data_IF_723727342482
#
_entry.id   IF_723727342482
#
_cell.length_a   1.000
_cell.length_b   1.000
_cell.length_c   1.000
_cell.angle_alpha   90.00
_cell.angle_beta   90.00
_cell.angle_gamma   90.00
#
_symmetry.space_group_name_H-M   'P 1'
#
loop_
_entity.id
_entity.type
_entity.pdbx_description
1 polymer ?
2 water ?
#
# COMPACT_ATOMS: atom_id res chain seq x y z
N UNK A 4 7.78 -16.28 -20.45
CA UNK A 4 7.80 -17.31 -19.39
C UNK A 4 8.89 -17.06 -18.33
N UNK A 5 8.45 -16.67 -17.13
CA UNK A 5 9.37 -16.42 -16.02
C UNK A 5 9.38 -17.54 -14.98
N UNK A 6 8.24 -17.82 -14.29
CA UNK A 6 6.88 -17.24 -14.30
C UNK A 6 6.70 -16.03 -13.36
N UNK A 7 5.45 -15.61 -13.14
CA UNK A 7 5.13 -14.46 -12.29
C UNK A 7 4.99 -14.79 -10.81
N UNK A 8 5.95 -14.30 -10.02
CA UNK A 8 5.97 -14.57 -8.58
C UNK A 8 5.54 -13.39 -7.70
N UNK A 9 4.54 -13.65 -6.85
CA UNK A 9 4.01 -12.65 -5.94
C UNK A 9 4.20 -13.07 -4.47
N UNK A 10 4.78 -12.18 -3.68
CA UNK A 10 4.97 -12.43 -2.25
C UNK A 10 3.86 -11.69 -1.54
N UNK A 11 3.20 -12.36 -0.60
CA UNK A 11 2.12 -11.75 0.15
C UNK A 11 2.31 -11.97 1.64
N UNK A 12 2.70 -10.90 2.32
CA UNK A 12 2.92 -10.96 3.76
C UNK A 12 1.94 -10.06 4.50
N UNK A 13 2.01 -10.13 5.82
CA UNK A 13 1.14 -9.34 6.67
C UNK A 13 1.13 -10.01 8.03
N UNK A 14 0.48 -9.40 9.02
CA UNK A 14 0.42 -9.99 10.34
C UNK A 14 -0.64 -11.07 10.43
N UNK A 15 -0.64 -11.83 11.52
CA UNK A 15 -1.64 -12.88 11.70
C UNK A 15 -3.01 -12.22 11.71
N UNK A 16 -3.96 -12.81 10.98
CA UNK A 16 -5.32 -12.30 10.90
C UNK A 16 -5.40 -10.88 10.32
N UNK A 17 -4.50 -10.57 9.41
CA UNK A 17 -4.48 -9.27 8.75
C UNK A 17 -5.32 -9.40 7.48
N UNK A 18 -5.64 -10.65 7.12
CA UNK A 18 -6.42 -10.91 5.91
C UNK A 18 -5.52 -11.29 4.75
N UNK A 19 -4.22 -11.47 5.01
CA UNK A 19 -3.25 -11.85 3.98
C UNK A 19 -3.61 -13.21 3.38
N UNK A 20 -4.14 -14.09 4.23
CA UNK A 20 -4.54 -15.42 3.84
C UNK A 20 -5.78 -15.34 2.98
N UNK A 21 -6.73 -14.54 3.42
CA UNK A 21 -7.98 -14.35 2.70
C UNK A 21 -7.70 -13.78 1.31
N UNK A 22 -6.76 -12.83 1.23
CA UNK A 22 -6.41 -12.20 -0.04
C UNK A 22 -5.74 -13.17 -1.02
N UNK A 23 -4.78 -13.95 -0.51
CA UNK A 23 -4.07 -14.90 -1.34
C UNK A 23 -5.03 -15.94 -1.88
N UNK A 24 -5.82 -16.53 -1.00
CA UNK A 24 -6.77 -17.54 -1.40
C UNK A 24 -7.75 -17.01 -2.46
N UNK A 25 -8.23 -15.78 -2.26
CA UNK A 25 -9.19 -15.19 -3.20
C UNK A 25 -8.53 -14.84 -4.54
N UNK A 26 -7.24 -14.52 -4.51
CA UNK A 26 -6.49 -14.18 -5.70
C UNK A 26 -6.26 -15.46 -6.51
N UNK A 27 -5.91 -16.53 -5.79
CA UNK A 27 -5.65 -17.82 -6.42
C UNK A 27 -6.93 -18.37 -7.05
N UNK A 28 -8.06 -18.04 -6.44
CA UNK A 28 -9.36 -18.46 -6.91
C UNK A 28 -9.69 -17.85 -8.27
N UNK A 29 -9.37 -16.57 -8.44
CA UNK A 29 -9.61 -15.87 -9.71
C UNK A 29 -8.73 -16.44 -10.82
N UNK A 30 -7.49 -16.77 -10.48
CA UNK A 30 -6.51 -17.32 -11.40
C UNK A 30 -6.71 -18.80 -11.71
N UNK A 31 -7.56 -19.46 -10.93
CA UNK A 31 -7.83 -20.88 -11.13
C UNK A 31 -6.61 -21.79 -11.16
N UNK A 32 -6.64 -22.76 -12.06
CA UNK A 32 -5.55 -23.71 -12.21
C UNK A 32 -4.26 -23.06 -12.72
N UNK A 33 -4.33 -21.77 -13.05
CA UNK A 33 -3.18 -21.04 -13.55
C UNK A 33 -2.28 -20.49 -12.46
N UNK A 34 -2.54 -20.86 -11.20
CA UNK A 34 -1.72 -20.36 -10.10
C UNK A 34 -1.33 -21.44 -9.09
N UNK A 35 -0.09 -21.34 -8.59
CA UNK A 35 0.45 -22.26 -7.58
C UNK A 35 0.60 -21.49 -6.26
N UNK A 36 -0.12 -21.94 -5.24
CA UNK A 36 -0.10 -21.31 -3.92
C UNK A 36 0.72 -22.13 -2.91
N UNK A 37 1.70 -21.49 -2.28
CA UNK A 37 2.55 -22.14 -1.28
C UNK A 37 2.52 -21.34 0.01
N UNK A 38 1.64 -21.69 0.96
CA UNK A 38 1.63 -20.93 2.21
C UNK A 38 2.81 -21.38 3.05
N UNK A 39 3.58 -20.42 3.57
CA UNK A 39 4.75 -20.73 4.38
C UNK A 39 4.40 -21.42 5.70
N UNK A 40 3.15 -21.26 6.14
CA UNK A 40 2.71 -21.88 7.39
C UNK A 40 2.59 -23.41 7.23
N UNK A 41 2.85 -23.89 6.02
CA UNK A 41 2.84 -25.32 5.75
C UNK A 41 4.29 -25.78 5.80
N UNK A 42 5.18 -24.83 6.10
CA UNK A 42 6.61 -25.10 6.16
C UNK A 42 7.28 -24.94 7.53
N UNK A 43 6.52 -25.18 8.59
CA UNK A 43 7.10 -25.11 9.93
C UNK A 43 8.09 -26.28 10.04
N UNK A 44 9.21 -26.05 10.71
CA UNK A 44 10.22 -27.08 10.87
C UNK A 44 9.66 -28.38 11.47
N UNK A 45 10.28 -29.49 11.08
CA UNK A 45 9.90 -30.81 11.58
C UNK A 45 10.50 -30.90 12.98
N UNK A 46 9.65 -31.16 13.97
CA UNK A 46 10.13 -31.23 15.35
C UNK A 46 9.90 -32.59 16.00
N UNK A 47 9.95 -33.65 15.19
CA UNK A 47 9.76 -35.00 15.71
C UNK A 47 10.86 -35.38 16.68
N UNK A 48 12.05 -34.79 16.48
CA UNK A 48 13.22 -35.05 17.32
C UNK A 48 13.08 -34.40 18.70
N UNK A 49 12.00 -33.63 18.88
CA UNK A 49 11.71 -32.94 20.13
C UNK A 49 10.53 -33.59 20.84
N UNK A 50 10.63 -33.74 22.18
CA UNK A 50 9.52 -34.35 22.92
C UNK A 50 8.32 -33.41 22.82
N UNK A 51 7.12 -33.98 22.80
CA UNK A 51 5.89 -33.20 22.67
C UNK A 51 5.84 -31.91 23.48
N UNK A 52 6.29 -31.96 24.72
CA UNK A 52 6.31 -30.80 25.61
C UNK A 52 7.04 -29.61 24.99
N UNK A 53 8.26 -29.84 24.51
CA UNK A 53 9.07 -28.80 23.88
C UNK A 53 8.39 -28.22 22.63
N UNK A 54 7.67 -29.07 21.89
CA UNK A 54 6.98 -28.63 20.68
C UNK A 54 5.81 -27.70 21.00
N UNK A 55 5.24 -27.87 22.18
CA UNK A 55 4.12 -27.06 22.65
C UNK A 55 4.53 -25.65 23.05
N UNK A 56 5.80 -25.47 23.42
CA UNK A 56 6.35 -24.19 23.85
C UNK A 56 6.97 -23.37 22.72
N UNK A 57 7.08 -23.97 21.54
CA UNK A 57 7.67 -23.26 20.41
C UNK A 57 6.79 -22.10 19.94
N UNK A 58 7.42 -20.95 19.70
CA UNK A 58 6.72 -19.78 19.22
C UNK A 58 6.68 -19.90 17.70
N UNK A 59 5.51 -20.22 17.15
CA UNK A 59 5.36 -20.36 15.71
C UNK A 59 5.36 -19.08 14.91
N UNK A 60 5.65 -17.97 15.58
CA UNK A 60 5.72 -16.68 14.90
C UNK A 60 7.16 -16.21 14.75
N UNK A 61 8.08 -16.97 15.34
CA UNK A 61 9.51 -16.67 15.26
C UNK A 61 9.99 -17.31 13.95
N UNK A 62 10.79 -16.59 13.15
CA UNK A 62 11.28 -17.15 11.87
C UNK A 62 12.06 -18.47 12.00
N UNK A 63 12.55 -18.75 13.20
CA UNK A 63 13.30 -19.96 13.51
C UNK A 63 12.42 -21.19 13.53
N UNK A 64 11.10 -20.98 13.61
CA UNK A 64 10.17 -22.11 13.62
C UNK A 64 9.91 -22.60 12.19
N UNK A 65 10.21 -21.76 11.20
CA UNK A 65 9.99 -22.08 9.80
C UNK A 65 11.18 -22.75 9.11
N UNK A 66 10.87 -23.68 8.22
CA UNK A 66 11.88 -24.41 7.45
C UNK A 66 12.14 -23.57 6.19
N UNK A 67 12.98 -22.55 6.33
CA UNK A 67 13.29 -21.66 5.21
C UNK A 67 13.90 -22.36 3.99
N UNK A 68 14.93 -23.19 4.22
CA UNK A 68 15.59 -23.90 3.14
C UNK A 68 14.61 -24.71 2.30
N UNK A 69 13.72 -25.45 2.97
CA UNK A 69 12.72 -26.26 2.29
C UNK A 69 11.75 -25.37 1.51
N UNK A 70 11.41 -24.22 2.08
CA UNK A 70 10.48 -23.31 1.40
C UNK A 70 11.14 -22.72 0.17
N UNK A 71 12.35 -22.20 0.35
CA UNK A 71 13.13 -21.60 -0.74
C UNK A 71 13.38 -22.61 -1.85
N UNK A 72 13.55 -23.86 -1.45
CA UNK A 72 13.79 -24.98 -2.36
C UNK A 72 12.60 -25.17 -3.28
N UNK A 73 11.43 -25.32 -2.66
CA UNK A 73 10.20 -25.52 -3.38
C UNK A 73 9.80 -24.32 -4.24
N UNK A 74 10.14 -23.11 -3.78
CA UNK A 74 9.85 -21.90 -4.53
C UNK A 74 10.67 -21.92 -5.83
N UNK A 75 11.95 -22.26 -5.70
CA UNK A 75 12.87 -22.35 -6.83
C UNK A 75 12.43 -23.45 -7.82
N UNK A 76 11.85 -24.53 -7.30
CA UNK A 76 11.38 -25.63 -8.13
C UNK A 76 10.24 -25.16 -9.03
N UNK A 77 9.22 -24.58 -8.41
CA UNK A 77 8.06 -24.05 -9.12
C UNK A 77 8.43 -22.94 -10.11
N UNK A 78 9.57 -22.30 -9.88
CA UNK A 78 10.04 -21.25 -10.79
C UNK A 78 10.51 -21.91 -12.10
N UNK A 79 10.73 -23.22 -12.07
CA UNK A 79 11.18 -24.00 -13.23
C UNK A 79 10.04 -24.89 -13.77
N UNK A 80 8.80 -24.56 -13.42
CA UNK A 80 7.67 -25.35 -13.87
C UNK A 80 7.66 -26.76 -13.28
N UNK A 81 8.36 -26.93 -12.17
CA UNK A 81 8.46 -28.22 -11.49
C UNK A 81 7.51 -28.32 -10.30
N UNK A 82 6.68 -29.38 -10.26
CA UNK A 82 5.73 -29.57 -9.16
C UNK A 82 6.49 -29.88 -7.87
N UNK A 83 5.81 -29.70 -6.73
CA UNK A 83 6.47 -29.95 -5.45
C UNK A 83 5.60 -30.73 -4.49
N UNK A 84 6.27 -31.33 -3.50
CA UNK A 84 5.61 -32.09 -2.46
C UNK A 84 5.57 -31.23 -1.20
N UNK A 85 4.51 -30.43 -1.08
CA UNK A 85 4.33 -29.55 0.05
C UNK A 85 3.93 -30.35 1.28
N UNK A 86 4.61 -30.09 2.41
CA UNK A 86 4.28 -30.83 3.64
C UNK A 86 2.93 -30.49 4.26
N UNK A 87 2.50 -31.35 5.18
CA UNK A 87 1.23 -31.19 5.88
C UNK A 87 1.48 -31.29 7.37
N UNK A 88 0.91 -30.35 8.13
CA UNK A 88 1.09 -30.32 9.57
C UNK A 88 0.02 -31.14 10.31
N UNK A 89 0.48 -31.96 11.25
CA UNK A 89 -0.41 -32.79 12.05
C UNK A 89 -0.64 -32.09 13.38
N UNK A 90 -1.91 -31.88 13.71
CA UNK A 90 -2.28 -31.22 14.96
C UNK A 90 -2.47 -32.19 16.12
N UNK A 91 -2.44 -33.49 15.80
CA UNK A 91 -2.56 -34.52 16.82
C UNK A 91 -1.26 -34.65 17.60
N UNK A 92 -0.14 -34.55 16.87
CA UNK A 92 1.17 -34.65 17.47
C UNK A 92 1.96 -33.34 17.48
N UNK A 93 1.35 -32.27 16.96
CA UNK A 93 1.99 -30.97 16.91
C UNK A 93 3.33 -30.99 16.15
N UNK A 94 3.35 -31.65 15.00
CA UNK A 94 4.56 -31.73 14.18
C UNK A 94 4.24 -32.02 12.71
N UNK A 95 5.24 -31.90 11.84
CA UNK A 95 5.08 -32.16 10.41
C UNK A 95 4.92 -33.67 10.21
N UNK A 96 3.84 -34.07 9.53
CA UNK A 96 3.58 -35.47 9.25
C UNK A 96 4.37 -35.90 7.99
N UNK A 97 4.55 -37.23 7.79
CA UNK A 97 5.30 -37.70 6.62
C UNK A 97 4.54 -37.54 5.31
N UNK A 98 3.22 -37.38 5.41
CA UNK A 98 2.38 -37.20 4.24
C UNK A 98 2.59 -35.83 3.59
N UNK A 99 2.59 -35.82 2.26
CA UNK A 99 2.77 -34.60 1.49
C UNK A 99 1.53 -34.35 0.63
N UNK A 100 1.56 -33.25 -0.11
CA UNK A 100 0.48 -32.86 -1.00
C UNK A 100 1.12 -32.16 -2.20
N UNK A 101 0.93 -32.72 -3.41
CA UNK A 101 1.51 -32.15 -4.63
C UNK A 101 0.97 -30.80 -5.04
N UNK A 102 1.87 -29.88 -5.37
CA UNK A 102 1.49 -28.55 -5.82
C UNK A 102 2.00 -28.42 -7.25
N UNK A 103 1.09 -28.50 -8.21
CA UNK A 103 1.46 -28.40 -9.60
C UNK A 103 1.89 -26.99 -9.99
N UNK A 104 2.87 -26.89 -10.90
CA UNK A 104 3.41 -25.62 -11.40
C UNK A 104 2.38 -24.79 -12.15
N UNK A 105 2.71 -23.52 -12.38
CA UNK A 105 1.80 -22.60 -13.07
C UNK A 105 2.47 -21.27 -13.43
N UNK A 106 1.91 -20.54 -14.41
CA UNK A 106 2.45 -19.25 -14.85
C UNK A 106 2.56 -18.19 -13.75
N UNK A 107 1.78 -18.35 -12.68
CA UNK A 107 1.83 -17.41 -11.56
C UNK A 107 1.95 -18.17 -10.24
N UNK A 108 2.94 -17.79 -9.44
CA UNK A 108 3.22 -18.41 -8.15
C UNK A 108 2.99 -17.43 -6.99
N UNK A 109 2.21 -17.84 -5.99
CA UNK A 109 1.94 -16.99 -4.83
C UNK A 109 2.58 -17.51 -3.55
N UNK A 110 3.58 -16.79 -3.07
CA UNK A 110 4.30 -17.12 -1.85
C UNK A 110 3.69 -16.27 -0.76
N UNK A 111 2.89 -16.89 0.10
CA UNK A 111 2.26 -16.14 1.15
C UNK A 111 2.52 -16.66 2.53
N UNK A 112 2.62 -15.71 3.45
CA UNK A 112 2.83 -16.01 4.84
C UNK A 112 3.43 -14.86 5.60
N UNK A 113 3.39 -15.02 6.91
CA UNK A 113 4.02 -14.09 7.82
C UNK A 113 5.50 -14.39 7.54
N UNK A 114 6.32 -13.36 7.42
CA UNK A 114 7.76 -13.52 7.16
C UNK A 114 8.11 -13.92 5.72
N UNK A 115 7.12 -13.92 4.83
CA UNK A 115 7.38 -14.27 3.44
C UNK A 115 8.30 -13.21 2.81
N UNK A 116 8.32 -12.02 3.40
CA UNK A 116 9.17 -10.93 2.92
C UNK A 116 10.35 -10.72 3.87
N UNK A 117 10.57 -11.68 4.76
CA UNK A 117 11.66 -11.57 5.73
C UNK A 117 13.05 -11.88 5.15
N UNK A 118 13.23 -13.04 4.49
CA UNK A 118 14.56 -13.34 3.93
C UNK A 118 14.82 -12.72 2.55
N UNK A 119 16.06 -12.26 2.37
CA UNK A 119 16.51 -11.64 1.12
C UNK A 119 16.40 -12.60 -0.07
N UNK A 120 16.82 -13.84 0.15
CA UNK A 120 16.78 -14.87 -0.87
C UNK A 120 15.39 -15.04 -1.48
N UNK A 121 14.36 -14.99 -0.62
CA UNK A 121 12.98 -15.16 -1.04
C UNK A 121 12.45 -13.93 -1.77
N UNK A 122 12.75 -12.75 -1.22
CA UNK A 122 12.33 -11.50 -1.84
C UNK A 122 12.88 -11.37 -3.26
N UNK A 123 14.10 -11.88 -3.47
CA UNK A 123 14.73 -11.81 -4.79
C UNK A 123 13.97 -12.66 -5.81
N UNK A 124 13.17 -13.61 -5.32
CA UNK A 124 12.38 -14.49 -6.19
C UNK A 124 11.06 -13.85 -6.61
N UNK A 125 10.67 -12.77 -5.94
CA UNK A 125 9.39 -12.12 -6.20
C UNK A 125 9.39 -10.96 -7.19
N UNK A 126 8.39 -10.96 -8.06
CA UNK A 126 8.24 -9.89 -9.04
C UNK A 126 7.35 -8.80 -8.43
N UNK A 127 6.48 -9.18 -7.49
CA UNK A 127 5.57 -8.25 -6.81
C UNK A 127 5.51 -8.61 -5.33
N UNK A 128 5.90 -7.67 -4.47
CA UNK A 128 5.90 -7.89 -3.03
C UNK A 128 4.77 -7.11 -2.38
N UNK A 129 3.76 -7.85 -1.89
CA UNK A 129 2.60 -7.24 -1.24
C UNK A 129 2.59 -7.47 0.25
N UNK A 130 2.28 -6.42 1.01
CA UNK A 130 2.19 -6.51 2.47
C UNK A 130 0.77 -6.06 2.86
N UNK A 131 0.04 -6.95 3.52
CA UNK A 131 -1.32 -6.65 3.94
C UNK A 131 -1.26 -5.98 5.30
N UNK A 132 -1.65 -4.71 5.32
CA UNK A 132 -1.61 -3.93 6.54
C UNK A 132 -2.95 -3.79 7.25
N UNK A 133 -2.90 -3.95 8.57
CA UNK A 133 -4.06 -3.83 9.43
C UNK A 133 -3.55 -3.48 10.82
N UNK A 134 -4.30 -2.64 11.54
CA UNK A 134 -3.92 -2.23 12.89
C UNK A 134 -3.91 -3.42 13.84
N UNK A 135 -2.97 -3.40 14.78
CA UNK A 135 -2.83 -4.46 15.77
C UNK A 135 -4.11 -4.75 16.56
N UNK A 136 -4.83 -3.70 16.96
CA UNK A 136 -6.09 -3.92 17.70
C UNK A 136 -7.09 -4.74 16.86
N UNK A 137 -7.22 -4.38 15.59
CA UNK A 137 -8.12 -5.10 14.67
C UNK A 137 -7.60 -6.51 14.40
N UNK A 138 -6.29 -6.65 14.25
CA UNK A 138 -5.71 -7.97 14.01
C UNK A 138 -6.01 -8.87 15.20
N UNK A 139 -5.94 -8.31 16.41
CA UNK A 139 -6.22 -9.07 17.62
C UNK A 139 -7.70 -9.48 17.65
N UNK A 140 -8.57 -8.52 17.36
CA UNK A 140 -10.01 -8.76 17.36
C UNK A 140 -10.41 -9.87 16.40
N UNK A 141 -9.94 -9.76 15.17
CA UNK A 141 -10.21 -10.73 14.12
C UNK A 141 -9.80 -12.13 14.58
N UNK A 142 -8.59 -12.22 15.11
CA UNK A 142 -8.02 -13.47 15.59
C UNK A 142 -8.80 -13.93 16.81
N UNK A 143 -9.20 -12.98 17.64
CA UNK A 143 -9.96 -13.28 18.84
C UNK A 143 -11.29 -13.95 18.47
N UNK A 144 -12.05 -13.29 17.60
CA UNK A 144 -13.35 -13.81 17.19
C UNK A 144 -13.24 -15.18 16.52
N UNK A 145 -12.18 -15.40 15.77
CA UNK A 145 -11.97 -16.66 15.08
C UNK A 145 -11.68 -17.79 16.07
N UNK A 146 -10.85 -17.51 17.08
CA UNK A 146 -10.49 -18.51 18.08
C UNK A 146 -11.58 -18.84 19.11
N UNK A 147 -12.37 -17.85 19.50
CA UNK A 147 -13.42 -18.10 20.47
C UNK A 147 -14.67 -18.68 19.80
N UNK A 148 -15.02 -18.14 18.65
CA UNK A 148 -16.20 -18.56 17.91
C UNK A 148 -16.05 -19.80 17.01
N UNK A 149 -14.87 -19.99 16.44
CA UNK A 149 -14.66 -21.13 15.54
C UNK A 149 -13.67 -22.19 16.00
N UNK A 150 -13.08 -22.01 17.18
CA UNK A 150 -12.12 -22.97 17.71
C UNK A 150 -12.36 -23.31 19.18
N UNK A 151 -13.41 -22.72 19.76
CA UNK A 151 -13.74 -22.98 21.15
C UNK A 151 -12.72 -22.57 22.20
N UNK A 152 -11.93 -21.54 21.91
CA UNK A 152 -10.92 -21.04 22.85
C UNK A 152 -11.57 -19.98 23.74
N UNK A 153 -10.99 -19.76 24.92
CA UNK A 153 -11.50 -18.75 25.85
C UNK A 153 -10.79 -17.43 25.55
N UNK A 154 -11.42 -16.32 25.90
CA UNK A 154 -10.83 -15.01 25.67
C UNK A 154 -9.50 -14.79 26.43
N UNK A 155 -9.37 -15.44 27.58
CA UNK A 155 -8.15 -15.32 28.38
C UNK A 155 -6.99 -16.05 27.70
N UNK A 156 -7.28 -17.21 27.11
CA UNK A 156 -6.25 -17.96 26.42
C UNK A 156 -5.70 -17.20 25.22
N UNK A 157 -6.59 -16.64 24.41
CA UNK A 157 -6.19 -15.88 23.21
C UNK A 157 -5.33 -14.67 23.58
N UNK A 158 -5.72 -13.98 24.65
CA UNK A 158 -4.99 -12.81 25.12
C UNK A 158 -3.57 -13.12 25.54
N UNK A 159 -3.42 -14.08 26.46
CA UNK A 159 -2.12 -14.47 26.97
C UNK A 159 -1.22 -14.92 25.83
N UNK A 160 -1.75 -15.80 24.99
CA UNK A 160 -0.99 -16.31 23.85
C UNK A 160 -0.63 -15.16 22.93
N UNK A 161 -1.53 -14.18 22.82
CA UNK A 161 -1.29 -13.04 21.95
C UNK A 161 -0.26 -12.09 22.53
N UNK A 162 -0.35 -11.84 23.83
CA UNK A 162 0.60 -10.92 24.48
C UNK A 162 2.02 -11.47 24.62
N UNK A 163 2.17 -12.71 25.06
CA UNK A 163 3.51 -13.25 25.23
C UNK A 163 4.19 -13.79 23.97
N UNK A 164 3.41 -14.22 22.99
CA UNK A 164 4.02 -14.76 21.77
C UNK A 164 3.82 -13.98 20.48
N UNK A 165 2.58 -13.79 20.07
CA UNK A 165 2.29 -13.11 18.82
C UNK A 165 2.74 -11.66 18.70
N UNK A 166 2.35 -10.81 19.65
CA UNK A 166 2.72 -9.39 19.59
C UNK A 166 4.22 -9.12 19.42
N UNK A 167 5.06 -9.68 20.31
CA UNK A 167 6.50 -9.42 20.15
C UNK A 167 7.10 -9.89 18.82
N UNK A 168 6.61 -11.01 18.28
CA UNK A 168 7.12 -11.49 17.01
C UNK A 168 6.69 -10.58 15.88
N UNK A 169 5.44 -10.13 15.93
CA UNK A 169 4.95 -9.22 14.90
C UNK A 169 5.77 -7.94 14.88
N UNK A 170 6.01 -7.38 16.07
CA UNK A 170 6.78 -6.16 16.21
C UNK A 170 8.24 -6.30 15.83
N UNK A 171 8.89 -7.37 16.28
CA UNK A 171 10.30 -7.57 15.98
C UNK A 171 10.62 -8.13 14.60
N UNK A 172 9.74 -8.95 14.04
CA UNK A 172 10.01 -9.58 12.76
C UNK A 172 9.13 -9.23 11.57
N UNK A 173 7.81 -9.26 11.77
CA UNK A 173 6.84 -8.99 10.70
C UNK A 173 6.69 -7.54 10.28
N UNK A 174 6.33 -6.67 11.22
CA UNK A 174 6.14 -5.26 10.90
C UNK A 174 7.28 -4.62 10.09
N UNK A 175 8.54 -4.92 10.46
CA UNK A 175 9.65 -4.33 9.70
C UNK A 175 9.68 -4.64 8.20
N UNK A 176 9.16 -5.81 7.81
CA UNK A 176 9.13 -6.20 6.39
C UNK A 176 8.17 -5.37 5.54
N UNK A 177 7.35 -4.54 6.16
CA UNK A 177 6.42 -3.71 5.41
C UNK A 177 7.21 -2.78 4.48
N UNK A 178 8.43 -2.45 4.89
CA UNK A 178 9.29 -1.56 4.11
C UNK A 178 9.80 -2.15 2.80
N UNK A 179 9.67 -3.46 2.62
CA UNK A 179 10.13 -4.12 1.40
C UNK A 179 9.06 -4.30 0.34
N UNK A 180 7.81 -4.05 0.73
CA UNK A 180 6.68 -4.21 -0.17
C UNK A 180 6.63 -3.17 -1.28
N UNK A 181 6.06 -3.58 -2.43
CA UNK A 181 5.89 -2.71 -3.60
C UNK A 181 4.53 -2.03 -3.50
N UNK A 182 3.59 -2.73 -2.88
CA UNK A 182 2.24 -2.22 -2.68
C UNK A 182 1.71 -2.69 -1.33
N UNK A 183 1.03 -1.77 -0.63
CA UNK A 183 0.44 -2.08 0.67
C UNK A 183 -1.08 -2.20 0.52
N UNK A 184 -1.63 -3.31 1.01
CA UNK A 184 -3.06 -3.51 0.90
C UNK A 184 -3.80 -3.52 2.24
N UNK A 185 -4.63 -2.50 2.48
CA UNK A 185 -5.39 -2.41 3.73
C UNK A 185 -6.68 -3.20 3.54
N UNK A 186 -7.33 -3.55 4.67
CA UNK A 186 -8.59 -4.29 4.63
C UNK A 186 -8.49 -5.48 3.64
N UNK A 187 -7.40 -6.23 3.76
CA UNK A 187 -7.13 -7.36 2.88
C UNK A 187 -8.23 -8.38 2.67
N UNK A 188 -9.04 -8.61 3.69
CA UNK A 188 -10.14 -9.56 3.59
C UNK A 188 -11.31 -9.06 2.76
N UNK A 189 -11.41 -7.74 2.61
CA UNK A 189 -12.50 -7.14 1.83
C UNK A 189 -12.03 -5.93 1.03
N UNK A 190 -11.31 -6.18 -0.06
CA UNK A 190 -10.81 -5.12 -0.93
C UNK A 190 -10.83 -5.61 -2.38
N UNK A 191 -12.02 -5.56 -3.03
CA UNK A 191 -12.14 -6.02 -4.41
C UNK A 191 -11.32 -5.21 -5.42
N UNK A 192 -11.10 -3.94 -5.12
CA UNK A 192 -10.32 -3.07 -6.00
C UNK A 192 -8.86 -3.52 -6.01
N UNK A 193 -8.30 -3.74 -4.83
CA UNK A 193 -6.91 -4.18 -4.72
C UNK A 193 -6.79 -5.59 -5.30
N UNK A 194 -7.79 -6.42 -5.02
CA UNK A 194 -7.83 -7.79 -5.51
C UNK A 194 -7.90 -7.84 -7.02
N UNK A 195 -8.68 -6.94 -7.62
CA UNK A 195 -8.83 -6.87 -9.07
C UNK A 195 -7.53 -6.42 -9.71
N UNK A 196 -6.91 -5.41 -9.09
CA UNK A 196 -5.64 -4.87 -9.56
C UNK A 196 -4.55 -5.94 -9.52
N UNK A 197 -4.59 -6.79 -8.49
CA UNK A 197 -3.62 -7.88 -8.35
C UNK A 197 -3.94 -8.98 -9.35
N UNK A 198 -5.23 -9.23 -9.55
CA UNK A 198 -5.67 -10.25 -10.51
C UNK A 198 -5.25 -9.84 -11.93
N UNK A 199 -5.62 -8.63 -12.32
CA UNK A 199 -5.32 -8.08 -13.64
C UNK A 199 -3.81 -7.92 -13.90
N UNK A 200 -3.04 -7.69 -12.85
CA UNK A 200 -1.59 -7.55 -12.98
C UNK A 200 -0.97 -8.93 -13.22
N UNK A 201 -1.57 -9.95 -12.62
CA UNK A 201 -1.08 -11.32 -12.80
C UNK A 201 -1.55 -11.83 -14.16
N UNK A 202 -2.73 -11.40 -14.58
CA UNK A 202 -3.30 -11.78 -15.88
C UNK A 202 -2.52 -11.15 -17.03
N UNK A 203 -1.55 -10.30 -16.69
CA UNK A 203 -0.72 -9.64 -17.69
C UNK A 203 -0.01 -10.68 -18.55
N UNK A 204 0.08 -11.90 -18.02
CA UNK A 204 0.70 -13.02 -18.71
C UNK A 204 -0.28 -14.18 -18.83
N UNK B 5 -18.43 7.96 -16.91
CA UNK B 5 -17.64 6.86 -17.55
C UNK B 5 -16.11 7.04 -17.53
N UNK B 6 -15.60 8.28 -17.40
CA UNK B 6 -14.13 8.38 -17.37
C UNK B 6 -13.57 7.79 -16.07
N UNK B 7 -12.39 7.17 -16.19
CA UNK B 7 -11.72 6.56 -15.05
C UNK B 7 -11.08 7.62 -14.13
N UNK B 8 -11.49 7.65 -12.87
CA UNK B 8 -10.99 8.62 -11.89
C UNK B 8 -10.07 8.01 -10.82
N UNK B 9 -8.83 8.49 -10.77
CA UNK B 9 -7.83 8.04 -9.82
C UNK B 9 -7.45 9.17 -8.87
N UNK B 10 -7.64 8.95 -7.58
CA UNK B 10 -7.27 9.95 -6.59
C UNK B 10 -5.92 9.57 -6.01
N UNK B 11 -4.98 10.50 -5.98
CA UNK B 11 -3.66 10.20 -5.43
C UNK B 11 -3.27 11.16 -4.32
N UNK B 12 -3.29 10.64 -3.10
CA UNK B 12 -2.97 11.43 -1.94
C UNK B 12 -1.67 10.96 -1.29
N UNK B 13 -1.21 11.73 -0.32
CA UNK B 13 0.00 11.43 0.41
C UNK B 13 0.55 12.70 1.00
N UNK B 14 1.59 12.59 1.82
CA UNK B 14 2.15 13.78 2.43
C UNK B 14 2.89 14.66 1.46
N UNK B 15 3.22 15.87 1.90
CA UNK B 15 3.98 16.80 1.07
C UNK B 15 5.36 16.15 0.87
N UNK B 16 5.83 16.11 -0.38
CA UNK B 16 7.14 15.52 -0.71
C UNK B 16 7.18 14.00 -0.49
N UNK B 17 6.01 13.36 -0.55
CA UNK B 17 5.93 11.91 -0.37
C UNK B 17 6.21 11.20 -1.68
N UNK B 18 6.18 11.94 -2.77
CA UNK B 18 6.40 11.32 -4.06
C UNK B 18 5.08 11.14 -4.80
N UNK B 19 3.99 11.65 -4.22
CA UNK B 19 2.67 11.54 -4.84
C UNK B 19 2.63 12.33 -6.13
N UNK B 20 3.34 13.46 -6.16
CA UNK B 20 3.35 14.30 -7.35
C UNK B 20 4.07 13.63 -8.50
N UNK B 21 5.24 13.07 -8.21
CA UNK B 21 6.04 12.39 -9.22
C UNK B 21 5.30 11.16 -9.71
N UNK B 22 4.59 10.51 -8.81
CA UNK B 22 3.82 9.33 -9.17
C UNK B 22 2.71 9.69 -10.14
N UNK B 23 1.99 10.79 -9.86
CA UNK B 23 0.91 11.23 -10.73
C UNK B 23 1.45 11.72 -12.06
N UNK B 24 2.49 12.55 -12.01
CA UNK B 24 3.11 13.07 -13.23
C UNK B 24 3.58 11.93 -14.13
N UNK B 25 4.11 10.87 -13.53
CA UNK B 25 4.59 9.73 -14.30
C UNK B 25 3.42 8.97 -14.89
N UNK B 26 2.38 8.80 -14.09
CA UNK B 26 1.18 8.10 -14.53
C UNK B 26 0.61 8.81 -15.76
N UNK B 27 0.51 10.13 -15.69
CA UNK B 27 0.00 10.94 -16.79
C UNK B 27 0.84 10.80 -18.07
N UNK B 28 2.17 10.91 -17.94
CA UNK B 28 3.07 10.79 -19.08
C UNK B 28 3.03 9.39 -19.71
N UNK B 29 2.68 8.38 -18.91
CA UNK B 29 2.59 7.02 -19.42
C UNK B 29 1.34 6.90 -20.29
N UNK B 30 0.32 7.70 -19.98
CA UNK B 30 -0.92 7.66 -20.73
C UNK B 30 -1.07 8.81 -21.74
N UNK B 31 -0.11 9.74 -21.76
CA UNK B 31 -0.16 10.85 -22.70
C UNK B 31 -1.38 11.74 -22.64
N UNK B 32 -1.90 12.13 -23.80
CA UNK B 32 -3.07 13.00 -23.90
C UNK B 32 -4.40 12.35 -23.52
N UNK B 33 -4.36 11.08 -23.12
CA UNK B 33 -5.56 10.37 -22.71
C UNK B 33 -5.92 10.66 -21.25
N UNK B 34 -5.20 11.58 -20.62
CA UNK B 34 -5.43 11.92 -19.21
C UNK B 34 -5.68 13.40 -18.96
N UNK B 35 -6.21 13.67 -17.77
CA UNK B 35 -6.49 15.02 -17.29
C UNK B 35 -6.05 15.00 -15.83
N UNK B 36 -4.94 15.66 -15.54
CA UNK B 36 -4.39 15.70 -14.20
C UNK B 36 -4.74 17.00 -13.52
N UNK B 37 -5.33 16.89 -12.33
CA UNK B 37 -5.68 18.08 -11.56
C UNK B 37 -4.92 18.09 -10.24
N UNK B 38 -3.87 18.93 -10.16
CA UNK B 38 -3.05 19.05 -8.95
C UNK B 38 -3.81 19.96 -7.97
N UNK B 39 -4.14 19.42 -6.80
CA UNK B 39 -4.87 20.19 -5.79
C UNK B 39 -4.14 21.46 -5.35
N UNK B 40 -2.80 21.44 -5.39
CA UNK B 40 -2.02 22.61 -5.01
C UNK B 40 -2.18 23.75 -6.00
N UNK B 41 -2.82 23.46 -7.13
CA UNK B 41 -3.10 24.48 -8.14
C UNK B 41 -4.42 25.15 -7.73
N UNK B 42 -4.94 24.79 -6.56
CA UNK B 42 -6.22 25.31 -6.10
C UNK B 42 -6.25 25.97 -4.72
N UNK B 43 -5.26 26.80 -4.44
CA UNK B 43 -5.25 27.51 -3.17
C UNK B 43 -6.25 28.66 -3.26
N UNK B 44 -6.72 29.11 -2.10
CA UNK B 44 -7.68 30.19 -2.07
C UNK B 44 -7.02 31.49 -2.57
N UNK B 45 -7.70 32.19 -3.47
CA UNK B 45 -7.19 33.46 -4.00
C UNK B 45 -7.29 34.48 -2.88
N UNK B 46 -6.15 34.97 -2.40
CA UNK B 46 -6.15 35.94 -1.32
C UNK B 46 -5.48 37.25 -1.72
N UNK B 47 -5.79 37.71 -2.94
CA UNK B 47 -5.24 38.95 -3.43
C UNK B 47 -5.67 40.14 -2.60
N UNK B 48 -6.83 40.02 -1.96
CA UNK B 48 -7.36 41.08 -1.12
C UNK B 48 -6.50 41.37 0.11
N UNK B 49 -5.91 40.32 0.69
CA UNK B 49 -5.02 40.50 1.84
C UNK B 49 -3.68 40.98 1.30
N UNK B 50 -2.91 41.68 2.13
CA UNK B 50 -1.59 42.17 1.70
C UNK B 50 -0.62 41.00 1.64
N UNK B 51 0.59 41.25 1.13
CA UNK B 51 1.59 40.20 1.07
C UNK B 51 2.13 39.93 2.49
N UNK B 52 1.53 40.61 3.47
CA UNK B 52 1.86 40.44 4.89
C UNK B 52 1.36 39.02 5.13
N UNK B 53 0.07 38.82 4.90
CA UNK B 53 -0.53 37.50 4.99
C UNK B 53 -0.11 36.92 3.63
N UNK B 54 -0.55 35.72 3.26
CA UNK B 54 -0.12 35.13 1.97
C UNK B 54 1.36 34.81 2.28
N UNK B 55 1.74 33.53 2.25
CA UNK B 55 3.10 33.09 2.59
C UNK B 55 3.12 32.92 4.13
N UNK B 56 2.25 33.69 4.80
CA UNK B 56 2.09 33.65 6.24
C UNK B 56 0.92 32.70 6.54
N UNK B 57 0.21 32.30 5.48
CA UNK B 57 -0.94 31.40 5.54
C UNK B 57 -0.50 29.93 5.51
N UNK B 58 -1.24 29.07 6.22
CA UNK B 58 -0.94 27.63 6.27
C UNK B 58 -1.53 26.93 5.04
N UNK B 59 -0.71 26.78 4.00
CA UNK B 59 -1.16 26.15 2.76
C UNK B 59 -1.33 24.62 2.79
N UNK B 60 -1.33 24.05 3.99
CA UNK B 60 -1.50 22.60 4.19
C UNK B 60 -2.80 22.31 4.97
N UNK B 61 -3.49 23.37 5.37
CA UNK B 61 -4.77 23.29 6.10
C UNK B 61 -5.88 23.22 5.03
N UNK B 62 -6.94 22.43 5.27
CA UNK B 62 -8.04 22.34 4.28
C UNK B 62 -8.62 23.69 3.88
N UNK B 63 -8.79 24.58 4.87
CA UNK B 63 -9.34 25.92 4.63
C UNK B 63 -8.54 26.78 3.65
N UNK B 64 -7.26 26.44 3.44
CA UNK B 64 -6.42 27.18 2.51
C UNK B 64 -6.76 26.79 1.08
N UNK B 65 -7.35 25.62 0.92
CA UNK B 65 -7.73 25.13 -0.40
C UNK B 65 -9.14 25.56 -0.81
N UNK B 66 -9.27 25.94 -2.08
CA UNK B 66 -10.57 26.32 -2.64
C UNK B 66 -11.23 24.99 -3.00
N UNK B 67 -11.66 24.25 -1.98
CA UNK B 67 -12.32 22.96 -2.17
C UNK B 67 -13.47 23.02 -3.17
N UNK B 68 -14.30 24.04 -3.04
CA UNK B 68 -15.46 24.21 -3.92
C UNK B 68 -15.06 24.19 -5.40
N UNK B 69 -14.09 25.02 -5.75
CA UNK B 69 -13.60 25.11 -7.12
C UNK B 69 -13.05 23.78 -7.59
N UNK B 70 -12.24 23.13 -6.75
CA UNK B 70 -11.64 21.85 -7.09
C UNK B 70 -12.71 20.82 -7.44
N UNK B 71 -13.68 20.66 -6.54
CA UNK B 71 -14.80 19.72 -6.73
C UNK B 71 -15.52 19.98 -8.06
N UNK B 72 -15.77 21.26 -8.35
CA UNK B 72 -16.44 21.67 -9.57
C UNK B 72 -15.66 21.21 -10.78
N UNK B 73 -14.37 21.51 -10.78
CA UNK B 73 -13.51 21.11 -11.89
C UNK B 73 -13.49 19.60 -12.01
N UNK B 74 -13.44 18.93 -10.87
CA UNK B 74 -13.44 17.48 -10.85
C UNK B 74 -14.73 16.96 -11.49
N UNK B 75 -15.85 17.58 -11.12
CA UNK B 75 -17.16 17.21 -11.64
C UNK B 75 -17.31 17.48 -13.15
N UNK B 76 -16.79 18.62 -13.62
CA UNK B 76 -16.86 18.96 -15.03
C UNK B 76 -16.13 17.93 -15.86
N UNK B 77 -14.87 17.68 -15.51
CA UNK B 77 -14.06 16.70 -16.22
C UNK B 77 -14.79 15.36 -16.29
N UNK B 78 -15.51 15.05 -15.21
CA UNK B 78 -16.30 13.82 -15.11
C UNK B 78 -17.44 13.78 -16.11
N UNK B 79 -18.02 14.96 -16.38
CA UNK B 79 -19.13 15.08 -17.31
C UNK B 79 -18.61 15.44 -18.71
N UNK B 80 -17.33 15.18 -18.95
CA UNK B 80 -16.71 15.45 -20.24
C UNK B 80 -16.59 16.91 -20.63
N UNK B 81 -16.47 17.78 -19.63
CA UNK B 81 -16.35 19.21 -19.89
C UNK B 81 -14.96 19.71 -19.51
N UNK B 82 -14.32 20.46 -20.42
CA UNK B 82 -12.98 21.01 -20.20
C UNK B 82 -12.99 22.03 -19.07
N UNK B 83 -11.86 22.16 -18.39
CA UNK B 83 -11.75 23.11 -17.28
C UNK B 83 -10.65 24.13 -17.53
N UNK B 84 -10.72 25.23 -16.81
CA UNK B 84 -9.74 26.30 -16.91
C UNK B 84 -8.99 26.31 -15.58
N UNK B 85 -8.07 25.35 -15.42
CA UNK B 85 -7.27 25.19 -14.21
C UNK B 85 -6.49 26.45 -13.87
N UNK B 86 -6.56 26.86 -12.60
CA UNK B 86 -5.87 28.05 -12.11
C UNK B 86 -4.34 28.01 -12.06
N UNK B 87 -3.73 29.02 -12.66
CA UNK B 87 -2.29 29.19 -12.67
C UNK B 87 -1.99 30.02 -11.42
N UNK B 88 -0.98 29.62 -10.66
CA UNK B 88 -0.61 30.34 -9.45
C UNK B 88 0.55 31.30 -9.69
N UNK B 89 0.38 32.54 -9.24
CA UNK B 89 1.38 33.57 -9.37
C UNK B 89 2.32 33.50 -8.16
N UNK B 90 3.22 32.51 -8.16
CA UNK B 90 4.17 32.34 -7.06
C UNK B 90 5.18 33.49 -6.98
N UNK B 91 4.98 34.49 -7.82
CA UNK B 91 5.82 35.68 -7.87
C UNK B 91 5.27 36.69 -6.86
N UNK B 92 3.98 36.58 -6.58
CA UNK B 92 3.28 37.45 -5.63
C UNK B 92 2.49 36.64 -4.61
N UNK B 93 2.57 35.33 -4.73
CA UNK B 93 1.88 34.39 -3.83
C UNK B 93 0.36 34.60 -3.76
N UNK B 94 -0.25 34.63 -4.93
CA UNK B 94 -1.70 34.81 -5.07
C UNK B 94 -2.09 34.17 -6.40
N UNK B 95 -3.33 33.70 -6.52
CA UNK B 95 -3.82 33.07 -7.75
C UNK B 95 -3.72 33.99 -8.96
N UNK B 96 -2.94 33.57 -9.96
CA UNK B 96 -2.77 34.33 -11.19
C UNK B 96 -4.02 34.22 -12.06
N UNK B 97 -4.45 35.34 -12.66
CA UNK B 97 -5.63 35.37 -13.53
C UNK B 97 -5.47 34.48 -14.76
N UNK B 98 -4.23 34.09 -15.04
CA UNK B 98 -3.93 33.21 -16.17
C UNK B 98 -4.59 31.87 -15.88
N UNK B 99 -5.12 31.23 -16.92
CA UNK B 99 -5.80 29.95 -16.80
C UNK B 99 -5.22 28.88 -17.72
N UNK B 100 -4.74 27.80 -17.13
CA UNK B 100 -4.21 26.71 -17.92
C UNK B 100 -5.33 25.73 -18.22
N UNK B 101 -5.65 25.56 -19.53
CA UNK B 101 -6.70 24.67 -20.03
C UNK B 101 -6.42 23.18 -19.81
N UNK B 102 -7.46 22.46 -19.39
CA UNK B 102 -7.37 21.03 -19.18
C UNK B 102 -8.46 20.32 -19.98
N UNK B 103 -8.04 19.70 -21.07
CA UNK B 103 -8.93 18.98 -21.95
C UNK B 103 -9.47 17.73 -21.28
N UNK B 104 -10.79 17.50 -21.35
CA UNK B 104 -11.39 16.31 -20.73
C UNK B 104 -10.75 15.06 -21.33
N UNK B 105 -10.68 14.00 -20.56
CA UNK B 105 -10.06 12.77 -21.05
C UNK B 105 -10.73 11.54 -20.47
N UNK B 106 -10.50 10.36 -21.09
CA UNK B 106 -11.10 9.11 -20.60
C UNK B 106 -10.62 8.71 -19.20
N UNK B 107 -9.50 9.28 -18.76
CA UNK B 107 -8.99 9.01 -17.41
C UNK B 107 -8.56 10.30 -16.71
N UNK B 108 -9.08 10.50 -15.50
CA UNK B 108 -8.79 11.67 -14.70
C UNK B 108 -8.01 11.40 -13.43
N UNK B 109 -6.96 12.18 -13.21
CA UNK B 109 -6.11 12.07 -12.04
C UNK B 109 -6.25 13.30 -11.14
N UNK B 110 -6.61 13.04 -9.89
CA UNK B 110 -6.75 14.09 -8.91
C UNK B 110 -5.65 13.79 -7.87
N UNK B 111 -4.61 14.62 -7.84
CA UNK B 111 -3.53 14.39 -6.87
C UNK B 111 -3.34 15.59 -5.97
N UNK B 112 -3.04 15.32 -4.71
CA UNK B 112 -2.85 16.36 -3.73
C UNK B 112 -2.87 15.80 -2.33
N UNK B 113 -2.37 16.58 -1.39
CA UNK B 113 -2.32 16.16 0.02
C UNK B 113 -3.69 15.87 0.62
N UNK B 114 -4.70 16.62 0.21
CA UNK B 114 -6.05 16.47 0.76
C UNK B 114 -7.10 15.97 -0.23
N UNK B 115 -6.65 15.35 -1.31
CA UNK B 115 -7.57 14.84 -2.32
C UNK B 115 -8.47 13.71 -1.82
N UNK B 116 -8.16 13.16 -0.66
CA UNK B 116 -8.94 12.07 -0.06
C UNK B 116 -9.63 12.52 1.22
N UNK B 117 -9.49 13.80 1.55
CA UNK B 117 -10.09 14.39 2.77
C UNK B 117 -11.61 14.57 2.73
N UNK B 118 -12.17 15.09 1.61
CA UNK B 118 -13.63 15.28 1.55
C UNK B 118 -14.34 14.10 0.91
N UNK B 119 -15.51 13.77 1.45
CA UNK B 119 -16.32 12.67 0.95
C UNK B 119 -16.80 12.91 -0.50
N UNK B 120 -17.24 14.13 -0.79
CA UNK B 120 -17.72 14.43 -2.14
C UNK B 120 -16.65 14.20 -3.21
N UNK B 121 -15.39 14.25 -2.78
CA UNK B 121 -14.26 14.03 -3.68
C UNK B 121 -13.97 12.53 -3.79
N UNK B 122 -13.92 11.84 -2.66
CA UNK B 122 -13.65 10.40 -2.64
C UNK B 122 -14.68 9.62 -3.47
N UNK B 123 -15.95 10.01 -3.34
CA UNK B 123 -17.04 9.36 -4.07
C UNK B 123 -16.88 9.43 -5.59
N UNK B 124 -16.06 10.36 -6.07
CA UNK B 124 -15.83 10.52 -7.51
C UNK B 124 -14.77 9.57 -8.03
N UNK B 125 -14.00 8.97 -7.12
CA UNK B 125 -12.90 8.10 -7.51
C UNK B 125 -13.21 6.61 -7.66
N UNK B 126 -12.72 6.05 -8.76
CA UNK B 126 -12.88 4.63 -9.03
C UNK B 126 -11.74 3.92 -8.31
N UNK B 127 -10.61 4.63 -8.19
CA UNK B 127 -9.42 4.10 -7.54
C UNK B 127 -8.79 5.15 -6.65
N UNK B 128 -8.56 4.78 -5.39
CA UNK B 128 -7.98 5.66 -4.40
C UNK B 128 -6.60 5.14 -4.00
N UNK B 129 -5.63 6.05 -4.00
CA UNK B 129 -4.25 5.71 -3.67
C UNK B 129 -3.64 6.68 -2.67
N UNK B 130 -2.90 6.12 -1.71
CA UNK B 130 -2.21 6.97 -0.74
C UNK B 130 -0.73 6.66 -0.84
N UNK B 131 0.07 7.69 -1.11
CA UNK B 131 1.50 7.52 -1.22
C UNK B 131 2.06 7.68 0.19
N UNK B 132 2.57 6.58 0.72
CA UNK B 132 3.10 6.57 2.07
C UNK B 132 4.61 6.73 2.12
N UNK B 133 5.06 7.53 3.08
CA UNK B 133 6.48 7.78 3.30
C UNK B 133 6.60 8.20 4.74
N UNK B 134 7.73 7.89 5.37
CA UNK B 134 7.94 8.28 6.77
C UNK B 134 8.22 9.79 6.84
N UNK B 135 7.83 10.41 7.96
CA UNK B 135 8.04 11.83 8.14
C UNK B 135 9.49 12.26 7.89
N UNK B 136 10.44 11.52 8.43
CA UNK B 136 11.86 11.86 8.25
C UNK B 136 12.27 11.86 6.77
N UNK B 137 11.81 10.87 6.02
CA UNK B 137 12.11 10.79 4.59
C UNK B 137 11.39 11.91 3.82
N UNK B 138 10.16 12.24 4.21
CA UNK B 138 9.46 13.31 3.53
C UNK B 138 10.14 14.64 3.81
N UNK B 139 10.58 14.83 5.06
CA UNK B 139 11.23 16.08 5.40
C UNK B 139 12.53 16.23 4.62
N UNK B 140 13.29 15.14 4.54
CA UNK B 140 14.56 15.11 3.83
C UNK B 140 14.42 15.47 2.35
N UNK B 141 13.40 14.93 1.69
CA UNK B 141 13.17 15.21 0.27
C UNK B 141 12.87 16.70 0.04
N UNK B 142 11.97 17.25 0.84
CA UNK B 142 11.59 18.66 0.78
C UNK B 142 12.83 19.51 1.06
N UNK B 143 13.65 19.04 2.00
CA UNK B 143 14.88 19.70 2.39
C UNK B 143 15.84 19.78 1.21
N UNK B 144 16.19 18.61 0.68
CA UNK B 144 17.13 18.56 -0.44
C UNK B 144 16.68 19.41 -1.63
N UNK B 145 15.37 19.50 -1.84
CA UNK B 145 14.85 20.29 -2.94
C UNK B 145 14.90 21.80 -2.68
N UNK B 146 14.47 22.22 -1.49
CA UNK B 146 14.47 23.64 -1.15
C UNK B 146 15.86 24.22 -0.93
N UNK B 147 16.71 23.53 -0.19
CA UNK B 147 18.05 24.04 0.08
C UNK B 147 19.04 23.81 -1.05
N UNK B 148 19.10 22.59 -1.59
CA UNK B 148 20.03 22.29 -2.67
C UNK B 148 19.62 22.87 -4.02
N UNK B 149 18.33 22.79 -4.34
CA UNK B 149 17.83 23.29 -5.62
C UNK B 149 17.33 24.73 -5.63
N UNK B 150 16.35 25.02 -4.77
CA UNK B 150 15.74 26.35 -4.69
C UNK B 150 16.44 27.40 -3.83
N UNK B 151 17.65 27.09 -3.35
CA UNK B 151 18.40 28.04 -2.54
C UNK B 151 17.79 28.56 -1.25
N UNK B 152 16.84 27.81 -0.68
CA UNK B 152 16.20 28.20 0.58
C UNK B 152 17.17 27.96 1.73
N UNK B 153 16.97 28.65 2.85
CA UNK B 153 17.84 28.46 4.00
C UNK B 153 17.36 27.25 4.81
N UNK B 154 18.33 26.55 5.40
CA UNK B 154 18.08 25.38 6.22
C UNK B 154 17.08 25.72 7.31
N UNK B 155 17.41 26.75 8.10
CA UNK B 155 16.56 27.21 9.19
C UNK B 155 15.10 27.42 8.79
N UNK B 156 14.89 28.13 7.67
CA UNK B 156 13.53 28.40 7.19
C UNK B 156 12.75 27.14 6.86
N UNK B 157 13.42 26.22 6.17
CA UNK B 157 12.82 24.94 5.79
C UNK B 157 12.38 24.18 7.04
N UNK B 158 13.23 24.18 8.07
CA UNK B 158 12.92 23.52 9.33
C UNK B 158 11.65 24.12 9.95
N UNK B 159 11.70 25.44 10.21
CA UNK B 159 10.59 26.16 10.82
C UNK B 159 9.25 25.97 10.12
N UNK B 160 9.24 26.14 8.81
CA UNK B 160 8.02 25.98 8.04
C UNK B 160 7.49 24.56 8.13
N UNK B 161 8.39 23.59 8.19
CA UNK B 161 7.97 22.20 8.28
C UNK B 161 7.34 21.94 9.64
N UNK B 162 8.01 22.38 10.70
CA UNK B 162 7.54 22.15 12.06
C UNK B 162 6.28 22.86 12.48
N UNK B 163 6.17 24.14 12.17
CA UNK B 163 4.98 24.89 12.59
C UNK B 163 3.82 24.80 11.62
N UNK B 164 4.10 24.47 10.36
CA UNK B 164 3.03 24.42 9.38
C UNK B 164 2.73 23.06 8.76
N UNK B 165 3.74 22.45 8.14
CA UNK B 165 3.58 21.16 7.47
C UNK B 165 3.28 19.97 8.37
N UNK B 166 4.14 19.73 9.36
CA UNK B 166 3.96 18.59 10.26
C UNK B 166 2.60 18.55 10.96
N UNK B 167 2.20 19.66 11.61
CA UNK B 167 0.90 19.64 12.29
C UNK B 167 -0.29 19.39 11.36
N UNK B 168 -0.17 19.82 10.10
CA UNK B 168 -1.25 19.61 9.14
C UNK B 168 -1.28 18.18 8.63
N UNK B 169 -0.10 17.59 8.46
CA UNK B 169 -0.01 16.22 7.98
C UNK B 169 -0.63 15.26 9.01
N UNK B 170 -0.21 15.40 10.26
CA UNK B 170 -0.72 14.58 11.34
C UNK B 170 -2.23 14.74 11.55
N UNK B 171 -2.67 16.00 11.60
CA UNK B 171 -4.09 16.28 11.84
C UNK B 171 -5.04 16.05 10.69
N UNK B 172 -4.58 16.26 9.45
CA UNK B 172 -5.48 16.13 8.29
C UNK B 172 -5.09 15.11 7.21
N UNK B 173 -3.84 15.12 6.78
CA UNK B 173 -3.38 14.20 5.73
C UNK B 173 -3.30 12.73 6.14
N UNK B 174 -2.51 12.42 7.16
CA UNK B 174 -2.31 11.04 7.61
C UNK B 174 -3.58 10.23 7.84
N UNK B 175 -4.58 10.79 8.55
CA UNK B 175 -5.81 10.01 8.77
C UNK B 175 -6.52 9.54 7.48
N UNK B 176 -6.42 10.31 6.40
CA UNK B 176 -7.08 9.91 5.14
C UNK B 176 -6.52 8.64 4.49
N UNK B 177 -5.47 8.06 5.07
CA UNK B 177 -4.86 6.85 4.50
C UNK B 177 -5.78 5.62 4.55
N UNK B 178 -6.65 5.59 5.55
CA UNK B 178 -7.57 4.47 5.69
C UNK B 178 -8.65 4.39 4.60
N UNK B 179 -8.81 5.47 3.84
CA UNK B 179 -9.80 5.53 2.76
C UNK B 179 -9.25 5.01 1.43
N UNK B 180 -7.93 4.84 1.35
CA UNK B 180 -7.30 4.38 0.13
C UNK B 180 -7.57 2.92 -0.15
N UNK B 181 -7.67 2.57 -1.43
CA UNK B 181 -7.88 1.19 -1.84
C UNK B 181 -6.49 0.52 -1.87
N UNK B 182 -5.48 1.31 -2.21
CA UNK B 182 -4.10 0.83 -2.27
C UNK B 182 -3.16 1.91 -1.75
N UNK B 183 -2.17 1.47 -0.99
CA UNK B 183 -1.15 2.35 -0.39
C UNK B 183 0.17 2.05 -1.13
N UNK B 184 0.79 3.09 -1.66
CA UNK B 184 2.04 2.93 -2.39
C UNK B 184 3.21 3.60 -1.70
N UNK B 185 4.24 2.83 -1.38
CA UNK B 185 5.45 3.35 -0.73
C UNK B 185 6.44 3.78 -1.81
N UNK B 186 7.43 4.60 -1.45
CA UNK B 186 8.44 5.06 -2.41
C UNK B 186 7.78 5.53 -3.71
N UNK B 187 6.76 6.38 -3.57
CA UNK B 187 6.03 6.88 -4.73
C UNK B 187 6.85 7.45 -5.87
N UNK B 188 8.03 7.98 -5.57
CA UNK B 188 8.87 8.54 -6.60
C UNK B 188 9.76 7.54 -7.34
N UNK B 189 9.97 6.38 -6.74
CA UNK B 189 10.82 5.33 -7.32
C UNK B 189 10.21 3.95 -7.05
N UNK B 190 9.12 3.66 -7.74
CA UNK B 190 8.40 2.40 -7.58
C UNK B 190 7.80 1.95 -8.92
N UNK B 191 8.63 1.40 -9.81
CA UNK B 191 8.17 0.94 -11.13
C UNK B 191 7.00 -0.05 -11.11
N UNK B 192 7.03 -1.00 -10.18
CA UNK B 192 5.96 -2.00 -10.11
C UNK B 192 4.59 -1.37 -9.87
N UNK B 193 4.47 -0.57 -8.81
CA UNK B 193 3.21 0.09 -8.49
C UNK B 193 2.73 0.98 -9.65
N UNK B 194 3.66 1.71 -10.26
CA UNK B 194 3.35 2.57 -11.41
C UNK B 194 2.69 1.72 -12.48
N UNK B 195 3.34 0.60 -12.82
CA UNK B 195 2.84 -0.32 -13.84
C UNK B 195 1.44 -0.80 -13.51
N UNK B 196 1.24 -1.20 -12.25
CA UNK B 196 -0.08 -1.67 -11.83
C UNK B 196 -1.12 -0.58 -12.00
N UNK B 197 -0.79 0.65 -11.61
CA UNK B 197 -1.72 1.76 -11.73
C UNK B 197 -2.06 2.08 -13.19
N UNK B 198 -1.06 2.05 -14.06
CA UNK B 198 -1.25 2.32 -15.47
C UNK B 198 -2.09 1.26 -16.16
N UNK B 199 -1.80 -0.01 -15.90
CA UNK B 199 -2.52 -1.14 -16.49
C UNK B 199 -4.00 -1.10 -16.16
N UNK B 200 -4.32 -0.75 -14.92
CA UNK B 200 -5.70 -0.68 -14.48
C UNK B 200 -6.40 0.44 -15.23
N UNK B 201 -5.67 1.55 -15.44
CA UNK B 201 -6.18 2.71 -16.15
C UNK B 201 -6.51 2.39 -17.60
N UNK B 202 -5.60 1.68 -18.26
CA UNK B 202 -5.77 1.30 -19.66
C UNK B 202 -6.94 0.36 -19.89
N UNK B 203 -7.67 0.06 -18.82
CA UNK B 203 -8.84 -0.80 -18.88
C UNK B 203 -10.12 0.05 -18.94
#
# INVERSE_FOLDING_TARGET
MSAPKPFVIGIAGGTASGKTTLAQALARTLGERVALLPMDHYYKDLGHLPLEERLRVNYDHPDAFDLALYLEHAQALLRGLPVEMPVYDFRAYTRSPRRTPVRPAPVVILEGILVLYPKELRDLMDLKVFVDADADERFIRRLKRDVLERGRSLEGVVAQYLEQVKPMHLHFVEPTKRYADVIVPRGGQNPVALEMLAAKALARLARMGAA
MSAPKPFVIGIAGGTASGKTTLAQALARTLGERVALLPMDHYYKDLGHLPLEERLRVNYDHPDAFDLALYLEHAQALLRGLPVEMPVYDFRAYTRSPRRTPVRPAPVVILEGILVLYPKELRDLMDLKVFVDADADERFIRRLKRDVLERGRSLEGVVAQYLEQVKPMHLHFVEPTKRYADVIVPRGGQNPVALEMLAAKALARLARMGAA
#
